data_IF_020650156669
#
_entry.id   IF_020650156669
#
_cell.length_a   1.000
_cell.length_b   1.000
_cell.length_c   1.000
_cell.angle_alpha   90.00
_cell.angle_beta   90.00
_cell.angle_gamma   90.00
#
_symmetry.space_group_name_H-M   'P 1'
#
loop_
_entity.id
_entity.type
_entity.pdbx_description
1 polymer ?
#
# COMPACT_ATOMS: atom_id res chain seq x y z
N UNK A 1 0.99 18.48 -0.22
CA UNK A 1 1.26 17.92 -1.73
C UNK A 1 0.49 16.47 -1.27
N UNK A 2 0.48 16.62 -2.71
CA UNK A 2 -0.28 15.45 -3.21
C UNK A 2 0.64 14.35 -3.06
N UNK A 3 -0.44 13.05 -2.90
CA UNK A 3 1.00 11.74 -2.52
C UNK A 3 0.07 11.06 -2.73
N UNK A 4 0.52 9.63 -3.79
CA UNK A 4 -0.57 8.79 -3.84
C UNK A 4 0.24 7.59 -2.76
N UNK A 5 -0.79 7.14 -1.91
CA UNK A 5 -0.99 6.08 -1.23
C UNK A 5 -1.26 4.41 -1.65
N UNK A 6 -0.32 3.54 -1.72
CA UNK A 6 -0.54 2.53 -1.89
C UNK A 6 -0.52 1.31 -0.63
N UNK A 7 -0.52 1.60 0.12
CA UNK A 7 -1.08 1.09 1.45
C UNK A 7 -2.10 0.20 1.81
N UNK A 8 -3.27 0.78 0.66
CA UNK A 8 -4.52 -0.05 0.42
C UNK A 8 -4.41 -0.54 -1.18
N UNK A 9 -3.73 -1.08 -1.45
CA UNK A 9 -3.71 -0.83 -3.23
C UNK A 9 -4.52 -2.27 -3.13
N UNK A 10 -4.06 -3.46 -2.55
CA UNK A 10 -5.07 -4.56 -3.04
C UNK A 10 -6.17 -4.57 -1.93
N UNK A 11 -7.15 -3.51 -1.93
CA UNK A 11 -8.44 -3.82 -1.49
C UNK A 11 -9.30 -2.55 -1.94
N UNK A 12 -8.94 -1.55 -2.04
CA UNK A 12 -9.68 -0.14 -2.28
C UNK A 12 -8.78 0.59 -3.52
N UNK A 13 -7.72 0.59 -3.69
CA UNK A 13 -6.92 0.66 -5.25
C UNK A 13 -5.95 1.79 -4.37
N UNK A 14 -4.92 2.52 -5.63
CA UNK A 14 -4.11 3.65 -5.06
C UNK A 14 -5.23 4.91 -4.71
N UNK A 15 -4.94 5.29 -3.48
CA UNK A 15 -5.62 6.40 -3.05
C UNK A 15 -4.62 8.12 -3.65
N UNK A 16 -5.07 8.83 -4.28
CA UNK A 16 -4.58 9.89 -4.49
C UNK A 16 -5.25 11.29 -3.54
N UNK A 17 -4.28 11.31 -2.51
CA UNK A 17 -4.74 12.34 -1.34
C UNK A 17 -4.05 13.45 -1.17
N UNK A 18 -4.15 14.56 -0.52
CA UNK A 18 -2.74 15.72 0.15
C UNK A 18 -3.26 15.69 1.50
N UNK A 19 -1.73 15.78 1.48
CA UNK A 19 -1.06 15.22 3.15
C UNK A 19 0.15 16.32 3.22
N UNK A 20 1.02 15.87 4.57
CA UNK A 20 2.22 16.54 4.78
C UNK A 20 3.33 15.22 5.11
N UNK A 21 4.86 15.82 4.63
CA UNK A 21 5.79 14.19 5.18
C UNK A 21 5.83 14.69 6.58
N UNK A 22 5.95 14.24 7.58
CA UNK A 22 6.39 14.33 8.72
C UNK A 22 7.25 14.52 9.52
N UNK A 23 8.15 15.32 8.99
CA UNK A 23 10.19 15.17 9.00
C UNK A 23 10.36 15.54 10.15
N UNK A 24 9.40 15.91 11.07
CA UNK A 24 9.94 15.61 12.83
C UNK A 24 9.31 14.75 13.46
N UNK A 25 9.29 13.61 12.93
CA UNK A 25 8.82 12.29 13.23
C UNK A 25 9.90 11.24 12.25
N UNK A 26 9.29 11.11 11.38
CA UNK A 26 10.01 10.42 10.11
C UNK A 26 10.22 10.96 8.83
N UNK A 27 11.06 10.71 8.10
CA UNK A 27 11.22 11.23 6.78
C UNK A 27 10.22 10.65 5.62
N UNK A 28 10.22 9.30 6.13
CA UNK A 28 9.57 8.04 5.04
C UNK A 28 7.71 8.55 5.90
N UNK A 29 7.70 8.97 6.98
CA UNK A 29 5.70 9.30 7.09
C UNK A 29 5.38 9.79 6.44
N UNK A 30 4.07 9.94 5.92
CA UNK A 30 3.12 10.57 5.11
C UNK A 30 2.38 10.47 6.17
N UNK A 31 0.75 11.75 6.65
CA UNK A 31 0.24 12.18 6.94
C UNK A 31 -1.00 12.63 6.08
N UNK A 32 -2.32 12.25 5.92
CA UNK A 32 -3.06 12.83 5.67
C UNK A 32 -4.77 12.51 6.40
N UNK A 33 -5.45 13.55 6.06
CA UNK A 33 -6.62 13.45 7.00
C UNK A 33 -7.92 13.13 5.51
N UNK A 34 -8.73 12.17 6.28
CA UNK A 34 -10.10 11.57 5.81
C UNK A 34 -11.09 11.70 6.52
N UNK A 35 -12.18 12.68 6.60
CA UNK A 35 -13.31 12.68 7.92
C UNK A 35 -13.10 13.34 8.53
N UNK A 36 -11.41 14.09 8.76
CA UNK A 36 -11.25 14.98 9.71
C UNK A 36 -10.48 13.84 10.82
N UNK A 37 -10.43 12.41 10.50
CA UNK A 37 -9.30 11.41 11.46
C UNK A 37 -8.10 11.39 10.30
N UNK A 38 -6.77 11.31 11.77
CA UNK A 38 -5.46 11.27 10.99
C UNK A 38 -5.20 10.04 10.37
N UNK A 39 -4.61 9.43 9.05
CA UNK A 39 -4.25 8.52 8.78
C UNK A 39 -2.56 8.45 8.05
N UNK A 40 -1.69 7.71 8.28
CA UNK A 40 -0.71 7.91 8.34
C UNK A 40 -0.15 5.97 7.02
N UNK A 41 1.17 6.27 6.29
CA UNK A 41 1.62 5.87 5.30
C UNK A 41 3.05 5.81 5.51
N UNK A 42 3.80 4.71 5.31
CA UNK A 42 4.95 4.75 6.28
C UNK A 42 6.17 4.61 4.80
N UNK A 43 7.25 4.74 4.56
CA UNK A 43 8.73 4.24 3.69
C UNK A 43 8.05 3.98 2.32
N UNK A 44 7.54 2.50 1.98
CA UNK A 44 6.77 2.26 0.21
C UNK A 44 5.55 2.10 0.19
N UNK A 45 4.71 2.31 1.23
CA UNK A 45 3.34 2.66 1.42
C UNK A 45 2.53 3.87 0.48
N UNK A 46 3.23 5.17 0.62
CA UNK A 46 3.40 5.90 -0.27
C UNK A 46 3.97 6.60 -1.63
N UNK A 47 3.70 7.47 -2.28
CA UNK A 47 4.45 7.73 -3.10
C UNK A 47 4.30 9.01 -4.19
N UNK A 48 5.55 9.86 -4.36
CA UNK A 48 5.40 11.09 -4.95
C UNK A 48 4.65 11.43 -6.51
N UNK A 49 4.70 10.40 -6.80
CA UNK A 49 4.36 10.36 -8.39
C UNK A 49 3.32 8.95 -8.49
N UNK A 50 2.54 9.39 -9.82
CA UNK A 50 1.63 8.07 -10.06
C UNK A 50 1.77 6.40 -10.43
N UNK A 51 2.87 7.17 -11.10
CA UNK A 51 3.38 5.76 -11.71
C UNK A 51 4.49 4.71 -10.87
N UNK A 52 5.33 5.69 -9.58
CA UNK A 52 6.00 5.34 -8.52
C UNK A 52 4.44 3.85 -8.37
N UNK A 53 3.46 4.57 -7.64
CA UNK A 53 2.51 3.92 -6.94
C UNK A 53 2.04 2.97 -7.82
N UNK A 54 1.88 3.09 -9.10
CA UNK A 54 1.25 2.35 -10.04
C UNK A 54 2.54 0.49 -10.41
N UNK A 55 3.83 0.90 -10.43
CA UNK A 55 4.56 0.10 -10.20
C UNK A 55 4.80 -0.77 -8.59
N UNK A 56 4.36 -0.25 -7.86
CA UNK A 56 4.21 -0.62 -6.13
C UNK A 56 3.33 -1.53 -6.31
N UNK A 57 2.11 -1.01 -6.89
CA UNK A 57 0.84 -1.90 -6.76
C UNK A 57 0.55 -3.20 -7.88
N UNK A 58 1.60 -3.05 -8.74
CA UNK A 58 1.47 -4.30 -9.61
C UNK A 58 2.69 -5.24 -8.61
N UNK A 59 3.98 -4.55 -8.38
CA UNK A 59 4.60 -5.59 -7.74
C UNK A 59 3.80 -6.19 -6.08
N UNK A 60 2.70 -5.87 -5.23
CA UNK A 60 1.98 -6.14 -4.64
C UNK A 60 1.39 -7.49 -4.83
N UNK A 61 1.06 -7.04 -5.96
CA UNK A 61 -0.22 -7.91 -6.98
C UNK A 61 0.83 -9.32 -7.48
N UNK A 62 1.24 -8.90 -7.98
CA UNK A 62 2.61 -10.38 -8.27
C UNK A 62 2.54 -11.28 -7.02
N UNK A 63 2.95 -10.67 -5.94
CA UNK A 63 3.57 -11.34 -4.94
C UNK A 63 2.17 -11.92 -3.81
N UNK A 64 1.23 -11.63 -3.67
CA UNK A 64 0.10 -11.56 -3.47
C UNK A 64 -0.58 -12.83 -3.91
N UNK A 65 -0.42 -12.40 -5.51
CA UNK A 65 -0.67 -13.83 -6.20
C UNK A 65 0.08 -14.81 -5.90
N UNK A 66 1.41 -14.81 -6.07
CA UNK A 66 2.20 -16.02 -5.72
C UNK A 66 2.26 -16.94 -4.42
N UNK A 67 1.58 -16.17 -3.45
CA UNK A 67 1.64 -16.54 -2.27
C UNK A 67 0.55 -17.09 -1.98
N UNK A 68 -0.82 -16.73 -2.54
CA UNK A 68 -2.27 -17.30 -2.05
C UNK A 68 -1.83 -18.90 -3.59
N UNK A 69 -1.35 -18.76 -4.52
CA UNK A 69 -1.08 -19.92 -5.23
C UNK A 69 -0.41 -20.77 -4.46
N UNK A 70 0.69 -20.65 -3.41
CA UNK A 70 1.36 -21.43 -3.12
C UNK A 70 0.36 -22.33 -1.37
N UNK A 71 -0.79 -20.66 -0.75
CA UNK A 71 -1.23 -21.75 0.23
C UNK A 71 -2.23 -22.48 -0.44
N UNK A 72 -2.75 -22.39 -1.79
CA UNK A 72 -3.61 -23.25 -2.76
C UNK A 72 -3.22 -24.57 -2.79
N UNK A 73 -2.16 -24.88 -3.46
CA UNK A 73 -1.22 -25.98 -3.35
C UNK A 73 -0.96 -26.66 -2.06
N UNK A 74 -1.05 -26.01 -0.92
CA UNK A 74 -0.85 -26.77 0.14
C UNK A 74 -2.55 -27.34 0.72
N UNK A 75 -3.23 -26.50 0.98
CA UNK A 75 -4.76 -26.85 0.93
C UNK A 75 -5.16 -27.81 0.21
N UNK A 76 -4.80 -28.23 -0.65
CA UNK A 76 -5.10 -29.38 -2.37
C UNK A 76 -4.73 -30.69 -1.60
N UNK A 77 -3.08 -30.84 -0.48
CA UNK A 77 -2.50 -31.72 -0.28
C UNK A 77 -3.26 -32.64 1.18
N UNK A 78 -3.92 -31.62 1.53
CA UNK A 78 -4.64 -31.84 2.97
C UNK A 78 -5.37 -33.17 2.76
N UNK A 79 -5.28 -34.61 3.84
CA UNK A 79 -6.11 -35.33 3.81
C UNK A 79 -6.89 -35.42 5.46
N UNK A 80 -7.98 -35.27 5.15
CA UNK A 80 -8.81 -35.53 6.43
C UNK A 80 -9.40 -36.92 6.70
#
# INVERSE_FOLDING_TARGET
MTAYVTKYALTIGILEVEGVVCHGTSSTMFEWKTDGHANTAHGKDWHRTREQALARAEEMRQKKIASLKKKIEQLEKLKF
#
